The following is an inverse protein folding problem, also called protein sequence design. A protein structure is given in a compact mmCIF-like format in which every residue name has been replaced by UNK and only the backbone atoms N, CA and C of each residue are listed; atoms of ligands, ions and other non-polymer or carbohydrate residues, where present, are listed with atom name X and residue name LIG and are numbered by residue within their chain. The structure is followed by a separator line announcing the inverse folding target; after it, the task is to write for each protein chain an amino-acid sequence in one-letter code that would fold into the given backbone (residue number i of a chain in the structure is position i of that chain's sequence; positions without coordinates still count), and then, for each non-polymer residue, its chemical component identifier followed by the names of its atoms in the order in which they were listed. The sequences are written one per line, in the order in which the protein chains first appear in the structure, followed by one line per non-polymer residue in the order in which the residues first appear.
data_IF_187844764248
#
_entry.id   IF_187844764248
#
_cell.length_a   1.000
_cell.length_b   1.000
_cell.length_c   1.000
_cell.angle_alpha   90.00
_cell.angle_beta   90.00
_cell.angle_gamma   90.00
#
_symmetry.space_group_name_H-M   'P 1'
#
loop_
_entity.id
_entity.type
_entity.pdbx_description
1 polymer ?
#
# COMPACT_ATOMS: atom_id res chain seq x y z
N UNK A 1 9.34 -5.55 14.09
CA UNK A 1 7.80 -4.93 15.16
C UNK A 1 7.24 -6.84 15.91
N UNK A 2 7.14 -6.47 17.14
CA UNK A 2 6.93 -7.42 17.98
C UNK A 2 4.90 -7.24 18.02
N UNK A 3 4.34 -8.40 17.16
CA UNK A 3 2.91 -8.50 17.53
C UNK A 3 2.72 -10.06 17.41
N UNK A 4 1.69 -10.10 17.93
CA UNK A 4 0.74 -11.77 18.41
C UNK A 4 0.77 -11.79 16.58
N UNK A 5 0.83 -12.99 16.12
CA UNK A 5 0.18 -13.23 15.23
C UNK A 5 -0.66 -14.87 14.96
N UNK A 6 -1.88 -14.35 14.06
CA UNK A 6 -3.02 -15.53 14.49
C UNK A 6 -2.30 -17.17 14.11
N UNK A 7 -1.72 -16.93 12.66
CA UNK A 7 -0.76 -18.21 12.88
C UNK A 7 -0.55 -19.13 14.37
N UNK A 8 0.34 -18.12 14.99
CA UNK A 8 0.97 -18.41 16.24
C UNK A 8 -0.20 -18.83 17.26
N UNK A 9 -1.34 -18.86 17.53
CA UNK A 9 -2.96 -19.02 18.21
C UNK A 9 -3.23 -20.15 17.48
N UNK A 10 -3.01 -20.33 16.42
CA UNK A 10 -3.47 -21.29 15.89
C UNK A 10 -2.67 -23.22 16.21
N UNK A 11 -1.32 -22.34 16.09
CA UNK A 11 -0.40 -23.45 16.24
C UNK A 11 0.01 -23.90 18.41
N UNK A 12 -0.31 -22.57 18.68
CA UNK A 12 -0.64 -23.09 19.95
C UNK A 12 -1.86 -24.00 20.66
N UNK A 13 -2.36 -24.52 19.63
CA UNK A 13 -3.81 -24.89 19.63
C UNK A 13 -5.46 -23.84 20.36
N UNK A 14 -4.71 -22.50 20.62
CA UNK A 14 -5.82 -21.79 21.39
C UNK A 14 -7.07 -21.16 20.29
N UNK A 15 -6.98 -21.18 19.30
CA UNK A 15 -7.98 -21.02 18.39
C UNK A 15 -9.68 -21.82 18.37
N UNK A 16 -9.84 -23.94 18.66
CA UNK A 16 -10.68 -24.22 18.68
C UNK A 16 -11.79 -23.91 19.47
N UNK A 17 -12.81 -23.63 19.03
CA UNK A 17 -14.14 -22.93 19.36
C UNK A 17 -13.99 -21.64 20.05
N UNK A 18 -13.27 -20.58 19.75
CA UNK A 18 -13.14 -19.81 19.77
C UNK A 18 -14.12 -18.49 19.17
N UNK A 19 -14.64 -17.77 19.04
CA UNK A 19 -15.00 -16.56 18.38
C UNK A 19 -13.99 -15.87 17.77
N UNK A 20 -14.02 -15.66 16.41
CA UNK A 20 -13.24 -15.09 16.04
C UNK A 20 -13.57 -13.82 15.33
N UNK A 21 -13.29 -12.59 15.42
CA UNK A 21 -13.61 -11.54 14.75
C UNK A 21 -12.43 -11.28 13.80
N UNK A 22 -12.85 -11.51 12.24
CA UNK A 22 -11.56 -10.60 11.25
C UNK A 22 -12.07 -9.07 10.66
N UNK A 23 -10.74 -8.31 10.94
CA UNK A 23 -11.71 -6.78 10.08
C UNK A 23 -10.19 -7.79 8.83
N UNK A 24 -11.44 -7.74 7.74
CA UNK A 24 -10.81 -8.17 6.22
C UNK A 24 -10.86 -6.87 5.42
N UNK A 25 -9.95 -6.64 4.17
CA UNK A 25 -10.26 -5.48 2.99
C UNK A 25 -10.83 -6.46 2.15
N UNK A 26 -12.22 -5.73 1.96
CA UNK A 26 -13.32 -6.96 0.90
C UNK A 26 -13.57 -5.64 0.11
N UNK A 27 -13.34 -4.01 0.51
CA UNK A 27 -13.67 -2.99 -0.85
C UNK A 27 -13.44 -3.22 -1.84
N UNK A 28 -14.23 -4.05 -2.84
CA UNK A 28 -14.43 -4.26 -4.22
C UNK A 28 -14.90 -3.25 -5.07
N UNK A 29 -14.15 -2.91 -6.19
CA UNK A 29 -15.20 -1.89 -6.82
C UNK A 29 -16.33 -2.93 -7.62
N UNK A 30 -17.37 -2.35 -7.73
CA UNK A 30 -18.50 -2.57 -8.41
C UNK A 30 -19.02 -1.93 -9.46
N UNK A 31 -19.56 -2.28 -10.73
CA UNK A 31 -20.33 -1.39 -11.63
C UNK A 31 -21.45 -0.72 -11.48
N UNK A 32 -22.31 -0.16 -11.86
CA UNK A 32 -23.19 0.60 -11.82
C UNK A 32 -24.70 -0.14 -11.69
N UNK A 33 -24.39 -1.80 -11.73
CA UNK A 33 -25.57 -2.89 -11.49
C UNK A 33 -25.20 -3.39 -9.86
N UNK A 34 -23.90 -2.96 -9.52
CA UNK A 34 -23.68 -3.32 -8.00
C UNK A 34 -22.78 -4.41 -8.07
N UNK A 35 -23.00 -5.25 -9.13
CA UNK A 35 -21.54 -6.29 -9.13
C UNK A 35 -20.21 -6.26 -9.42
N UNK A 36 -19.65 -7.28 -9.11
CA UNK A 36 -18.05 -7.10 -8.26
C UNK A 36 -17.51 -7.22 -9.94
N UNK A 37 -16.63 -6.52 -10.33
CA UNK A 37 -15.55 -6.21 -11.48
C UNK A 37 -14.45 -6.69 -11.23
N UNK A 38 -14.08 -6.70 -9.98
CA UNK A 38 -12.60 -7.13 -9.14
C UNK A 38 -12.39 -7.33 -7.75
N UNK A 39 -12.20 -9.25 -7.86
CA UNK A 39 -12.59 -9.91 -6.94
C UNK A 39 -11.28 -10.16 -5.78
N UNK A 40 -9.88 -9.50 -6.66
CA UNK A 40 -8.56 -9.57 -6.10
C UNK A 40 -8.80 -9.53 -4.30
N UNK A 41 -9.17 -8.61 -3.83
CA UNK A 41 -9.09 -8.17 -2.65
C UNK A 41 -9.97 -9.33 -1.80
N UNK A 42 -11.13 -10.13 -2.01
CA UNK A 42 -11.63 -11.29 -1.70
C UNK A 42 -10.68 -12.23 -1.38
N UNK A 43 -10.42 -12.64 -2.79
CA UNK A 43 -9.09 -13.67 -2.97
C UNK A 43 -8.23 -13.58 -2.08
N UNK A 44 -7.24 -12.56 -1.75
CA UNK A 44 -5.97 -12.36 -0.79
C UNK A 44 -6.66 -12.31 0.81
N UNK A 45 -8.44 -12.05 0.65
CA UNK A 45 -8.27 -12.28 2.47
C UNK A 45 -9.04 -13.51 2.68
N UNK A 46 -9.18 -14.58 1.55
CA UNK A 46 -9.29 -15.93 1.87
C UNK A 46 -8.33 -16.81 3.06
N UNK A 47 -7.42 -16.83 2.95
CA UNK A 47 -6.33 -17.78 3.63
C UNK A 47 -6.77 -17.23 5.34
N UNK A 48 -7.06 -16.01 5.81
CA UNK A 48 -7.43 -15.72 6.97
C UNK A 48 -8.44 -16.61 7.57
N UNK A 49 -9.64 -16.53 6.98
CA UNK A 49 -10.62 -16.88 6.79
C UNK A 49 -10.58 -18.47 6.96
N UNK A 50 -10.30 -19.16 6.19
CA UNK A 50 -9.92 -20.52 6.24
C UNK A 50 -9.02 -21.24 7.09
N UNK A 51 -7.86 -20.13 7.82
CA UNK A 51 -7.00 -20.60 8.27
C UNK A 51 -8.01 -21.32 10.23
N UNK A 52 -8.56 -19.69 10.14
CA UNK A 52 -9.54 -19.73 11.50
C UNK A 52 -10.76 -21.50 11.34
N UNK A 53 -11.42 -21.27 10.29
CA UNK A 53 -12.12 -22.72 9.80
C UNK A 53 -11.68 -23.56 9.91
N UNK A 54 -10.77 -23.43 9.58
CA UNK A 54 -9.74 -25.38 9.68
C UNK A 54 -9.03 -25.40 11.30
N UNK A 55 -8.96 -24.68 11.84
CA UNK A 55 -8.76 -24.02 13.27
C UNK A 55 -9.84 -24.51 14.26
N UNK A 56 -11.19 -24.74 13.82
CA UNK A 56 -12.22 -24.63 14.41
C UNK A 56 -12.92 -24.10 14.70
N UNK A 57 -12.34 -22.47 14.74
CA UNK A 57 -13.58 -21.48 15.28
C UNK A 57 -14.46 -21.05 14.75
N UNK A 58 -15.56 -20.27 15.47
CA UNK A 58 -16.68 -19.48 14.76
C UNK A 58 -16.19 -18.26 14.64
N UNK A 59 -16.22 -18.06 13.09
CA UNK A 59 -15.78 -17.11 12.41
C UNK A 59 -16.80 -15.82 11.89
N UNK A 60 -16.53 -14.56 12.42
CA UNK A 60 -17.07 -13.58 11.95
C UNK A 60 -16.43 -12.71 11.27
N UNK A 61 -16.29 -12.22 9.84
CA UNK A 61 -15.75 -11.11 9.11
C UNK A 61 -16.39 -10.29 8.95
N UNK A 62 -15.55 -8.77 8.89
CA UNK A 62 -16.05 -7.31 8.77
C UNK A 62 -15.24 -6.87 7.55
N UNK A 63 -16.15 -6.06 6.82
CA UNK A 63 -14.79 -4.88 6.00
C UNK A 63 -15.91 -3.80 5.81
N UNK A 64 -14.96 -2.76 5.37
CA UNK A 64 -15.82 -1.77 4.91
C UNK A 64 -16.08 -1.68 3.14
N UNK A 65 -17.10 -1.18 2.91
CA UNK A 65 -17.11 -0.91 1.38
C UNK A 65 -17.56 0.58 1.30
N UNK A 66 -16.90 0.82 0.18
CA UNK A 66 -17.41 2.48 -0.41
C UNK A 66 -17.17 3.46 0.92
N UNK A 67 -18.10 4.47 0.80
CA UNK A 67 -17.92 5.63 1.97
C UNK A 67 -19.48 5.79 2.47
N UNK A 68 -19.97 5.16 3.13
CA UNK A 68 -21.36 5.63 3.32
C UNK A 68 -21.11 6.49 4.70
N UNK A 69 -22.63 6.92 4.59
CA UNK A 69 -22.46 7.44 5.63
C UNK A 69 -23.22 6.92 7.14
N UNK A 70 -22.74 6.74 8.42
CA UNK A 70 -22.73 6.50 9.22
C UNK A 70 -24.31 5.90 9.91
N UNK A 71 -24.91 4.93 10.16
CA UNK A 71 -26.27 4.96 10.16
C UNK A 71 -27.57 5.51 9.01
N UNK A 72 -26.92 5.55 7.89
CA UNK A 72 -27.75 5.68 6.79
C UNK A 72 -27.62 4.51 6.04
N UNK A 73 -28.34 3.20 5.84
CA UNK A 73 -28.02 2.45 4.99
C UNK A 73 -28.96 2.14 3.80
N UNK A 74 -27.80 2.41 2.65
CA UNK A 74 -28.27 2.12 0.90
C UNK A 74 -27.88 0.48 0.57
N UNK A 75 -28.73 0.01 -0.15
CA UNK A 75 -28.12 -1.30 -1.18
C UNK A 75 -26.97 -0.78 -1.88
N UNK A 76 -26.68 -0.10 -2.16
CA UNK A 76 -25.43 0.12 -2.96
C UNK A 76 -23.93 0.13 -1.18
N UNK A 77 -24.65 0.32 -0.28
CA UNK A 77 -23.37 -0.13 0.69
C UNK A 77 -23.50 -1.13 1.40
N UNK A 78 -24.15 -2.00 0.81
CA UNK A 78 -24.44 -3.30 1.18
C UNK A 78 -22.98 -4.34 0.85
N UNK A 79 -22.54 -5.25 1.82
CA UNK A 79 -21.98 -6.26 1.32
C UNK A 79 -22.53 -7.57 0.88
N UNK A 80 -23.87 -7.63 0.51
CA UNK A 80 -24.24 -8.61 0.15
C UNK A 80 -23.61 -9.24 -1.51
N UNK A 81 -23.01 -8.50 -2.48
CA UNK A 81 -22.65 -8.94 -3.13
C UNK A 81 -20.85 -9.66 -2.84
N UNK A 82 -20.95 -9.15 -1.94
CA UNK A 82 -19.00 -9.66 -1.21
C UNK A 82 -19.54 -11.23 -0.62
N UNK A 83 -20.75 -11.03 -0.05
CA UNK A 83 -20.88 -12.57 0.88
C UNK A 83 -21.28 -13.77 -0.62
N UNK A 84 -21.74 -13.60 -0.94
CA UNK A 84 -22.21 -14.46 -2.56
C UNK A 84 -21.14 -14.94 -2.83
N UNK A 85 -20.01 -13.75 -2.99
CA UNK A 85 -18.70 -14.08 -3.76
C UNK A 85 -17.67 -15.10 -2.96
N UNK A 86 -17.85 -14.58 -1.81
CA UNK A 86 -17.31 -15.41 -0.50
C UNK A 86 -17.80 -16.78 -0.41
N UNK A 87 -18.94 -17.00 -0.57
CA UNK A 87 -19.79 -18.50 -0.36
C UNK A 87 -19.08 -19.35 -1.43
N UNK A 88 -19.45 -18.67 -3.09
CA UNK A 88 -18.43 -19.39 -3.99
C UNK A 88 -17.07 -19.62 -3.81
N UNK A 89 -16.05 -19.08 -3.24
CA UNK A 89 -14.93 -19.24 -3.33
C UNK A 89 -14.18 -19.93 -2.38
N UNK A 90 -15.63 -20.05 -1.07
CA UNK A 90 -15.13 -21.10 -0.02
C UNK A 90 -15.71 -22.29 -0.25
N UNK A 91 -16.54 -22.36 -1.14
CA UNK A 91 -17.44 -23.46 -1.41
C UNK A 91 -18.55 -23.87 0.01
N UNK A 92 -18.99 -22.71 0.51
CA UNK A 92 -20.20 -23.45 1.38
C UNK A 92 -21.01 -21.85 1.97
N UNK A 93 -22.10 -21.82 2.49
CA UNK A 93 -23.01 -20.69 2.23
C UNK A 93 -21.81 -19.82 3.89
N UNK A 94 -21.99 -18.47 3.19
CA UNK A 94 -21.25 -17.71 4.01
C UNK A 94 -22.61 -16.17 4.26
N UNK A 95 -23.61 -16.28 5.23
CA UNK A 95 -24.64 -15.56 5.13
C UNK A 95 -24.03 -14.40 5.84
N UNK A 96 -24.66 -13.45 5.30
CA UNK A 96 -24.50 -11.77 5.48
C UNK A 96 -25.50 -11.79 6.66
N UNK A 97 -24.90 -10.90 7.96
CA UNK A 97 -25.68 -10.74 9.11
C UNK A 97 -25.67 -9.16 9.48
N UNK A 98 -27.24 -8.61 9.23
CA UNK A 98 -27.17 -7.34 9.82
C UNK A 98 -27.64 -6.72 11.32
N UNK A 99 -27.14 -5.59 11.34
CA UNK A 99 -27.18 -5.51 12.72
C UNK A 99 -26.84 -5.63 13.97
N UNK A 100 -25.37 -6.72 13.47
CA UNK A 100 -24.54 -7.44 14.11
C UNK A 100 -24.00 -6.99 15.27
N UNK A 101 -24.17 -5.30 15.91
CA UNK A 101 -23.20 -4.63 16.85
C UNK A 101 -23.58 -5.64 18.19
N UNK A 102 -24.75 -5.86 18.45
CA UNK A 102 -25.37 -6.07 19.24
C UNK A 102 -25.70 -7.38 19.83
N UNK A 103 -25.45 -8.06 18.93
CA UNK A 103 -25.59 -9.62 19.20
C UNK A 103 -25.98 -10.29 17.57
N UNK A 104 -24.28 -10.99 17.73
CA UNK A 104 -23.99 -12.47 16.39
C UNK A 104 -23.76 -13.74 17.29
N UNK A 105 -24.36 -14.95 16.56
CA UNK A 105 -24.23 -15.92 17.06
C UNK A 105 -23.92 -16.75 15.78
N UNK A 106 -22.42 -17.53 16.11
CA UNK A 106 -21.87 -18.24 14.94
C UNK A 106 -20.96 -20.15 15.68
N UNK A 107 -21.89 -20.64 15.27
CA UNK A 107 -21.18 -21.72 15.55
C UNK A 107 -19.79 -22.41 15.57
N UNK A 108 -19.19 -22.90 16.15
CA UNK A 108 -18.03 -23.51 15.82
C UNK A 108 -17.90 -24.18 14.65
N UNK A 109 -17.27 -23.92 13.30
CA UNK A 109 -16.61 -24.48 12.43
C UNK A 109 -17.89 -23.76 10.96
N UNK A 110 -18.32 -22.64 11.56
CA UNK A 110 -18.98 -21.81 10.61
C UNK A 110 -18.78 -20.28 10.05
N UNK A 111 -19.04 -19.47 9.46
CA UNK A 111 -18.10 -18.65 8.96
C UNK A 111 -19.79 -17.53 8.96
N UNK A 112 -19.77 -16.17 8.88
CA UNK A 112 -20.90 -15.29 8.52
C UNK A 112 -20.19 -14.08 7.72
N UNK A 113 -20.33 -13.26 6.96
CA UNK A 113 -19.83 -11.98 6.44
C UNK A 113 -20.88 -10.90 7.57
N UNK A 114 -19.98 -9.99 8.62
CA UNK A 114 -21.18 -9.00 8.75
C UNK A 114 -20.92 -7.92 8.26
N UNK A 115 -22.38 -6.98 7.98
CA UNK A 115 -22.97 -5.78 7.25
C UNK A 115 -21.46 -4.73 7.68
N UNK A 116 -21.60 -4.09 6.05
CA UNK A 116 -20.43 -2.69 6.23
C UNK A 116 -20.29 -2.00 7.23
N UNK A 117 -18.95 -2.19 8.29
CA UNK A 117 -18.72 -1.41 9.39
C UNK A 117 -18.95 -0.26 9.23
N UNK A 118 -18.69 0.56 8.38
CA UNK A 118 -19.20 2.32 7.96
C UNK A 118 -20.39 2.21 8.11
N UNK A 119 -21.14 1.49 8.50
CA UNK A 119 -22.53 1.82 8.57
C UNK A 119 -22.83 1.85 10.24
N UNK A 120 -21.96 1.85 11.00
CA UNK A 120 -22.14 2.02 12.45
C UNK A 120 -21.92 3.34 12.84
N UNK A 121 -22.84 3.93 13.54
CA UNK A 121 -22.72 5.12 14.09
C UNK A 121 -21.18 5.20 15.14
N UNK A 122 -20.49 6.00 15.14
CA UNK A 122 -19.07 6.08 15.99
C UNK A 122 -17.94 5.36 15.23
N UNK A 123 -18.28 4.65 14.11
CA UNK A 123 -17.18 3.64 13.45
C UNK A 123 -15.90 4.28 13.15
N UNK A 124 -15.72 5.55 12.12
CA UNK A 124 -14.73 6.59 11.66
C UNK A 124 -13.86 7.31 13.01
N UNK A 125 -15.03 7.19 14.16
CA UNK A 125 -14.34 8.13 15.33
C UNK A 125 -13.70 7.35 16.49
N UNK A 126 -13.66 6.52 16.00
CA UNK A 126 -13.49 5.45 17.05
C UNK A 126 -13.66 5.36 18.30
N UNK A 127 -15.03 5.35 18.28
CA UNK A 127 -16.10 5.27 19.70
C UNK A 127 -16.11 4.38 20.38
N UNK A 128 -15.49 4.90 21.85
CA UNK A 128 -15.49 3.71 22.68
C UNK A 128 -16.47 2.68 23.06
N UNK A 129 -18.00 3.13 23.35
CA UNK A 129 -18.73 2.27 23.73
C UNK A 129 -19.13 1.56 22.48
N UNK A 130 -18.81 1.98 21.32
CA UNK A 130 -19.09 0.74 19.82
C UNK A 130 -17.89 -0.21 19.74
N UNK A 131 -16.75 0.07 20.41
CA UNK A 131 -15.44 -0.84 20.54
C UNK A 131 -15.61 -1.84 21.38
N UNK A 132 -16.39 -1.20 22.76
CA UNK A 132 -16.43 -2.55 24.13
C UNK A 132 -17.22 -3.31 23.16
N UNK A 133 -18.76 -3.06 23.18
CA UNK A 133 -19.81 -3.72 22.03
C UNK A 133 -18.73 -4.93 20.79
N UNK A 134 -18.16 -3.96 19.88
CA UNK A 134 -17.45 -4.91 18.87
C UNK A 134 -16.65 -6.25 19.83
N UNK A 135 -15.69 -5.83 20.57
CA UNK A 135 -15.12 -6.75 21.66
C UNK A 135 -15.73 -8.03 22.27
N UNK A 136 -16.53 -7.54 22.78
CA UNK A 136 -17.49 -8.55 23.32
C UNK A 136 -18.25 -9.65 21.92
N UNK A 137 -18.26 -9.15 21.29
CA UNK A 137 -18.82 -10.33 20.15
C UNK A 137 -17.73 -11.65 19.82
N UNK A 138 -16.04 -11.43 20.06
CA UNK A 138 -15.23 -12.14 20.37
C UNK A 138 -14.50 -12.19 21.50
N UNK A 139 -13.80 -13.50 21.28
CA UNK A 139 -12.61 -13.62 22.08
C UNK A 139 -11.58 -13.86 21.01
N UNK A 140 -11.15 -13.62 20.26
CA UNK A 140 -9.99 -13.36 19.32
C UNK A 140 -10.50 -12.09 18.29
N UNK A 141 -9.92 -10.86 18.54
CA UNK A 141 -9.93 -10.29 17.33
C UNK A 141 -8.63 -10.46 16.32
N UNK A 142 -8.78 -10.44 14.99
CA UNK A 142 -7.59 -10.57 13.87
C UNK A 142 -7.95 -9.53 13.42
N UNK A 143 -6.52 -8.43 13.14
CA UNK A 143 -6.42 -7.44 12.03
C UNK A 143 -5.92 -8.13 11.11
N UNK A 144 -6.39 -8.50 9.46
CA UNK A 144 -6.12 -8.31 8.16
C UNK A 144 -6.08 -7.25 7.49
N UNK A 145 -6.52 -6.47 7.24
CA UNK A 145 -6.90 -5.07 6.63
C UNK A 145 -5.60 -4.46 6.32
N UNK A 146 -4.86 -4.25 5.90
CA UNK A 146 -3.58 -3.32 6.20
C UNK A 146 -4.06 -1.87 5.25
N UNK A 147 -4.69 -1.99 4.22
CA UNK A 147 -5.18 -0.93 3.66
C UNK A 147 -5.77 -0.24 4.50
N UNK A 148 -6.47 -0.41 5.62
CA UNK A 148 -7.00 0.32 6.99
C UNK A 148 -6.31 0.79 8.16
N UNK A 149 -4.92 0.17 8.18
CA UNK A 149 -4.08 0.06 9.52
C UNK A 149 -3.91 1.22 9.58
N UNK A 150 -3.57 2.36 8.70
CA UNK A 150 -3.49 3.79 9.31
C UNK A 150 -4.66 4.58 9.34
N UNK A 151 -5.71 4.30 9.91
CA UNK A 151 -6.94 4.78 10.80
C UNK A 151 -7.20 4.25 11.81
N UNK A 152 -7.31 4.98 12.45
CA UNK A 152 -7.60 4.42 13.81
C UNK A 152 -9.84 4.61 13.67
N UNK A 153 -9.78 3.43 13.13
CA UNK A 153 -11.63 3.10 13.46
C UNK A 153 -12.03 2.06 14.44
N UNK A 154 -13.20 2.06 15.03
CA UNK A 154 -13.62 0.82 15.78
C UNK A 154 -13.39 -0.58 15.52
N UNK A 155 -13.47 -0.97 14.07
CA UNK A 155 -13.37 -2.14 13.57
C UNK A 155 -11.71 -2.27 13.39
N UNK A 156 -10.68 -1.32 13.30
CA UNK A 156 -9.53 -1.44 13.43
C UNK A 156 -8.23 -1.65 14.44
N UNK A 157 -8.59 -0.03 15.23
CA UNK A 157 -8.29 -0.22 16.42
C UNK A 157 -9.13 -0.14 17.77
N UNK A 158 -10.29 0.12 17.53
CA UNK A 158 -11.23 0.34 19.11
C UNK A 158 -11.06 -1.24 19.51
N UNK A 159 -11.50 -1.92 18.74
CA UNK A 159 -11.69 -3.42 18.87
C UNK A 159 -10.76 -3.56 19.93
N UNK A 160 -9.47 -3.68 19.32
CA UNK A 160 -8.15 -4.07 19.63
C UNK A 160 -8.00 -3.70 21.18
N UNK A 161 -8.40 -2.86 21.51
CA UNK A 161 -8.15 -2.53 22.83
C UNK A 161 -8.92 -2.90 23.94
N UNK A 162 -10.12 -3.92 23.57
CA UNK A 162 -10.94 -4.30 24.50
C UNK A 162 -11.18 -6.08 24.33
N UNK A 163 -10.70 -6.49 22.93
CA UNK A 163 -10.80 -7.47 22.66
C UNK A 163 -9.64 -8.36 23.66
N UNK A 164 -10.17 -9.66 23.72
CA UNK A 164 -9.52 -10.83 25.04
C UNK A 164 -7.75 -10.53 24.51
N UNK A 165 -8.02 -11.29 23.13
CA UNK A 165 -6.42 -11.30 22.09
C UNK A 165 -7.20 -10.41 20.61
N UNK A 166 -6.11 -9.65 20.38
CA UNK A 166 -6.11 -8.80 19.31
C UNK A 166 -4.57 -9.39 18.60
N UNK A 167 -4.24 -9.71 17.55
CA UNK A 167 -3.69 -10.24 16.84
C UNK A 167 -3.39 -9.73 15.07
N UNK A 168 -2.54 -9.76 14.51
CA UNK A 168 -2.51 -9.29 13.10
C UNK A 168 -2.79 -11.08 12.18
N UNK A 169 -3.85 -10.88 11.15
CA UNK A 169 -4.01 -11.37 10.05
C UNK A 169 -2.50 -11.91 9.11
N UNK A 170 -2.90 -13.43 8.51
CA UNK A 170 -1.50 -13.54 7.64
C UNK A 170 -1.72 -12.43 6.50
N UNK A 171 -2.61 -11.61 5.85
CA UNK A 171 -1.74 -10.33 4.78
C UNK A 171 -1.21 -9.32 5.79
N UNK A 172 -2.01 -8.86 7.01
CA UNK A 172 -1.19 -7.75 7.82
C UNK A 172 0.30 -8.57 8.35
N UNK A 173 0.33 -9.47 8.63
CA UNK A 173 2.00 -9.97 9.40
C UNK A 173 2.73 -9.80 8.07
N UNK A 174 2.48 -10.18 6.86
CA UNK A 174 3.02 -10.26 5.83
C UNK A 174 3.73 -8.80 5.13
N UNK A 175 2.59 -7.74 5.50
CA UNK A 175 3.25 -6.45 5.29
C UNK A 175 3.96 -5.99 5.96
N UNK A 176 3.99 -6.25 7.63
CA UNK A 176 4.70 -6.12 8.46
C UNK A 176 5.48 -6.55 8.42
N UNK A 177 6.14 -7.62 8.02
CA UNK A 177 7.44 -8.62 7.41
C UNK A 177 8.07 -7.82 6.67
N UNK A 178 7.80 -7.52 5.30
CA UNK A 178 8.22 -7.46 3.99
C UNK A 178 8.34 -5.63 4.39
N UNK A 179 7.68 -5.02 5.24
CA UNK A 179 8.02 -3.25 5.84
C UNK A 179 9.33 -3.66 6.73
N UNK A 180 9.12 -4.59 7.72
CA UNK A 180 10.62 -4.46 8.36
C UNK A 180 11.83 -5.05 7.76
N UNK A 181 11.65 -5.49 6.62
CA UNK A 181 12.67 -6.37 6.21
C UNK A 181 13.28 -5.20 5.17
N UNK A 182 12.50 -4.41 4.83
CA UNK A 182 12.61 -3.28 3.82
C UNK A 182 13.15 -2.24 4.77
N UNK A 183 12.88 -2.01 5.39
CA UNK A 183 12.95 -0.40 5.95
C UNK A 183 13.83 0.07 7.32
N UNK A 184 13.76 -1.45 8.24
CA UNK A 184 14.04 -1.60 9.84
C UNK A 184 15.51 -2.20 9.55
N UNK A 185 15.57 -3.31 8.87
CA UNK A 185 16.87 -4.30 8.46
C UNK A 185 16.82 -4.38 6.87
N UNK A 186 17.31 -3.34 6.35
CA UNK A 186 17.71 -3.39 4.60
C UNK A 186 19.23 -4.15 4.37
N UNK A 187 18.97 -5.45 4.09
CA UNK A 187 20.54 -5.85 3.22
C UNK A 187 21.07 -4.12 2.46
N UNK A 188 21.47 -4.09 2.84
CA UNK A 188 22.25 -2.25 1.82
C UNK A 188 23.56 -2.97 0.39
N UNK A 189 23.20 -2.24 0.07
CA UNK A 189 22.70 -1.04 -0.10
C UNK A 189 21.11 -1.17 -0.57
N UNK A 190 20.75 0.05 -0.05
CA UNK A 190 19.23 0.62 0.18
C UNK A 190 18.36 1.14 -0.41
N UNK A 191 17.78 0.93 -2.00
CA UNK A 191 17.80 2.23 -3.04
C UNK A 191 16.43 2.39 -2.75
N UNK A 192 15.70 3.60 -2.51
CA UNK A 192 14.32 3.98 -2.67
C UNK A 192 14.13 4.65 -3.81
N UNK A 193 12.98 4.35 -4.88
CA UNK A 193 12.21 5.11 -6.15
C UNK A 193 11.21 5.60 -5.81
N UNK A 194 11.16 6.99 -5.39
CA UNK A 194 10.11 8.20 -5.28
C UNK A 194 9.91 8.46 -6.27
N UNK A 195 8.33 8.86 -7.32
CA UNK A 195 8.41 9.60 -8.25
C UNK A 195 6.81 9.32 -8.03
N UNK A 196 6.66 10.55 -9.61
CA UNK A 196 5.16 11.21 -9.38
C UNK A 196 4.97 12.40 -9.76
N UNK A 197 3.66 13.29 -9.87
CA UNK A 197 3.57 14.31 -10.32
C UNK A 197 3.89 15.48 -9.82
N UNK A 198 3.77 15.28 -7.96
CA UNK A 198 4.12 16.62 -7.45
C UNK A 198 5.18 16.13 -5.85
N UNK A 199 5.76 17.06 -5.75
CA UNK A 199 6.84 16.88 -4.44
C UNK A 199 6.08 17.17 -3.17
N UNK A 200 5.19 17.98 -3.54
CA UNK A 200 4.43 18.39 -2.52
C UNK A 200 3.85 17.31 -1.49
N UNK A 201 3.05 16.30 -2.07
CA UNK A 201 2.39 15.13 -2.19
C UNK A 201 3.38 13.79 -1.88
N UNK A 202 4.55 13.78 -1.98
CA UNK A 202 5.67 13.17 -1.41
C UNK A 202 6.80 13.97 -0.55
N UNK A 203 6.51 14.93 -0.04
CA UNK A 203 7.75 15.96 0.68
C UNK A 203 8.18 14.82 1.74
N UNK A 204 7.77 14.49 2.94
CA UNK A 204 7.36 13.81 3.42
C UNK A 204 7.95 12.61 3.76
N UNK A 205 7.51 11.82 2.50
CA UNK A 205 8.47 10.60 2.27
C UNK A 205 10.33 10.85 1.59
N UNK A 206 10.28 11.42 1.24
CA UNK A 206 11.20 11.99 1.01
C UNK A 206 12.14 12.49 1.86
N UNK A 207 11.67 12.97 2.46
CA UNK A 207 12.68 13.52 3.81
C UNK A 207 12.89 12.43 4.78
N UNK A 208 11.51 11.40 4.76
CA UNK A 208 11.93 10.12 5.68
C UNK A 208 12.92 9.59 5.26
N UNK A 209 12.61 9.18 3.71
CA UNK A 209 13.94 8.20 3.22
C UNK A 209 15.07 8.92 3.28
N UNK A 210 15.45 10.42 2.93
CA UNK A 210 16.82 10.80 2.60
C UNK A 210 17.86 10.55 4.28
N UNK A 211 17.04 10.18 4.92
CA UNK A 211 17.63 10.11 6.21
C UNK A 211 18.08 8.53 6.66
N UNK A 212 17.51 7.54 5.39
CA UNK A 212 17.45 5.33 6.02
C UNK A 212 18.03 5.18 4.32
N UNK A 213 18.04 5.87 3.16
CA UNK A 213 18.34 5.11 2.22
C UNK A 213 19.70 5.72 2.14
N UNK A 214 20.70 4.70 0.91
CA UNK A 214 21.88 4.57 0.55
C UNK A 214 21.94 5.69 -0.83
N UNK A 215 20.65 5.43 -1.84
CA UNK A 215 20.12 5.77 -2.82
C UNK A 215 18.83 6.34 -2.91
N UNK A 216 18.44 7.69 -3.85
CA UNK A 216 17.10 7.54 -3.56
C UNK A 216 17.15 8.61 -5.03
N UNK A 217 16.24 7.93 -5.80
CA UNK A 217 15.57 7.54 -7.57
C UNK A 217 14.66 8.71 -7.53
N UNK A 218 14.43 9.35 -8.03
CA UNK A 218 12.98 10.58 -8.00
C UNK A 218 12.68 10.29 -9.91
N UNK A 219 11.34 10.48 -9.67
CA UNK A 219 11.20 10.46 -10.98
C UNK A 219 10.06 11.18 -11.41
N UNK A 220 9.57 11.31 -12.72
CA UNK A 220 8.28 12.09 -12.83
C UNK A 220 8.47 13.69 -13.10
N UNK A 221 7.09 14.54 -12.40
CA UNK A 221 6.83 15.75 -12.26
C UNK A 221 8.42 15.88 -10.67
N UNK A 222 7.95 15.13 -10.01
CA UNK A 222 9.38 15.53 -8.90
C UNK A 222 10.93 15.10 -9.24
N UNK A 223 11.21 14.51 -10.01
CA UNK A 223 12.66 14.75 -10.77
C UNK A 223 12.61 16.10 -11.60
N UNK A 224 12.03 16.58 -12.20
CA UNK A 224 11.68 17.66 -12.70
C UNK A 224 11.80 18.82 -11.86
N UNK A 225 11.08 18.68 -10.48
CA UNK A 225 11.39 20.07 -9.32
C UNK A 225 13.23 20.22 -9.22
N UNK A 226 13.33 18.44 -8.98
CA UNK A 226 14.95 18.42 -8.29
C UNK A 226 15.75 18.57 -9.48
N UNK A 227 15.51 18.43 -10.77
CA UNK A 227 16.53 19.01 -12.02
C UNK A 227 16.66 20.75 -11.67
N UNK A 228 15.56 21.16 -11.33
CA UNK A 228 15.16 22.92 -11.56
C UNK A 228 16.14 23.40 -9.96
N UNK A 229 15.65 22.01 -8.76
CA UNK A 229 17.00 22.38 -7.29
C UNK A 229 18.54 22.36 -7.50
N UNK A 230 19.15 21.35 -9.08
CA UNK A 230 20.16 21.42 -9.55
C UNK A 230 20.78 22.57 -10.35
N UNK A 231 19.85 23.50 -10.60
CA UNK A 231 20.41 24.63 -11.50
C UNK A 231 19.85 24.50 -13.31
N UNK A 232 19.40 22.74 -13.49
CA UNK A 232 18.70 22.30 -14.67
C UNK A 232 17.94 23.47 -15.44
N UNK A 233 17.57 23.60 -16.52
CA UNK A 233 16.52 24.10 -17.51
C UNK A 233 15.48 22.48 -17.74
N UNK A 234 14.19 22.79 -17.15
CA UNK A 234 13.04 21.89 -17.16
C UNK A 234 11.83 22.60 -18.64
N UNK A 235 12.06 24.11 -18.96
CA UNK A 235 11.01 24.25 -20.03
C UNK A 235 9.49 24.45 -19.85
N UNK A 236 8.33 24.01 -20.07
CA UNK A 236 7.33 23.74 -19.39
C UNK A 236 7.46 22.56 -18.27
N UNK A 237 7.84 21.74 -18.62
CA UNK A 237 7.78 20.28 -17.19
C UNK A 237 6.97 20.55 -16.25
N UNK A 238 6.15 19.78 -15.61
CA UNK A 238 5.31 19.66 -14.76
C UNK A 238 6.34 19.68 -13.46
N UNK A 239 6.68 20.55 -12.60
CA UNK A 239 7.19 21.46 -11.72
C UNK A 239 6.38 21.95 -10.38
N UNK A 240 7.00 22.10 -9.26
CA UNK A 240 6.68 22.86 -8.47
C UNK A 240 7.83 23.73 -7.34
N UNK A 241 7.76 24.64 -8.06
CA UNK A 241 8.94 25.90 -8.27
C UNK A 241 9.54 26.04 -6.57
N UNK A 242 7.85 26.69 -6.19
CA UNK A 242 8.40 27.14 -4.86
C UNK A 242 8.62 25.80 -3.80
N UNK A 243 8.72 24.53 -4.27
CA UNK A 243 9.54 23.37 -3.31
C UNK A 243 10.95 23.43 -3.95
N UNK A 244 11.67 23.96 -4.61
CA UNK A 244 12.85 23.93 -4.99
C UNK A 244 14.08 24.00 -3.91
N UNK A 245 13.72 24.66 -3.23
CA UNK A 245 14.45 25.09 -1.84
C UNK A 245 14.61 23.87 -0.76
N UNK A 246 13.29 23.07 -0.87
CA UNK A 246 12.74 21.61 0.09
C UNK A 246 13.88 20.49 -0.96
N UNK A 247 13.35 20.88 -1.98
CA UNK A 247 14.63 19.54 -3.21
C UNK A 247 15.96 19.60 -2.73
N UNK A 248 16.51 20.34 -2.85
CA UNK A 248 17.90 21.13 -2.78
C UNK A 248 18.35 20.19 -0.95
N UNK A 249 17.53 20.60 0.36
CA UNK A 249 17.39 20.21 1.37
C UNK A 249 17.55 19.34 1.14
N UNK A 250 16.92 18.30 0.31
CA UNK A 250 16.81 16.91 0.11
C UNK A 250 18.09 16.08 -0.64
N UNK A 251 18.62 16.87 -1.29
CA UNK A 251 19.78 16.50 -2.02
C UNK A 251 21.07 16.86 -1.17
N UNK A 252 21.21 18.03 -0.68
CA UNK A 252 22.13 17.96 0.49
C UNK A 252 22.41 17.21 1.47
N UNK A 253 20.78 16.52 2.37
CA UNK A 253 20.65 15.78 3.71
C UNK A 253 21.54 14.80 3.06
N UNK A 254 21.04 14.43 1.94
CA UNK A 254 21.82 12.53 1.66
C UNK A 254 23.57 13.03 1.33
N UNK A 255 23.34 14.08 0.02
CA UNK A 255 24.79 14.12 0.12
C UNK A 255 25.89 14.08 1.45
N UNK A 256 25.59 15.05 2.39
CA UNK A 256 26.11 14.99 3.74
C UNK A 256 26.45 13.48 4.85
N UNK A 257 25.79 12.64 3.92
CA UNK A 257 25.46 10.95 4.32
C UNK A 257 26.58 10.42 3.54
N UNK A 258 26.67 10.93 2.40
CA UNK A 258 27.64 9.67 1.34
C UNK A 258 26.56 9.36 0.55
N UNK A 259 25.38 9.47 0.74
CA UNK A 259 24.05 8.98 -0.46
C UNK A 259 24.00 9.83 -1.10
N UNK A 260 22.95 9.14 -2.53
CA UNK A 260 23.22 10.16 -3.76
C UNK A 260 21.78 10.22 -4.19
N UNK A 261 21.39 11.57 -4.11
CA UNK A 261 20.14 11.64 -5.29
C UNK A 261 20.47 11.66 -6.95
N UNK A 262 20.36 10.71 -7.65
CA UNK A 262 21.11 10.90 -8.88
C UNK A 262 20.04 11.82 -9.98
N UNK A 263 20.44 12.55 -9.90
CA UNK A 263 19.18 13.50 -10.88
C UNK A 263 19.96 13.23 -12.31
N UNK A 264 19.00 13.01 -13.38
CA UNK A 264 19.18 13.16 -14.83
C UNK A 264 19.95 13.61 -15.49
N UNK A 265 21.01 12.84 -16.14
CA UNK A 265 21.72 13.01 -17.25
C UNK A 265 21.07 13.86 -18.67
N UNK A 266 20.01 12.79 -19.48
CA UNK A 266 19.45 12.70 -20.55
C UNK A 266 18.31 12.44 -19.77
N UNK A 267 17.16 13.19 -20.81
CA UNK A 267 15.69 12.71 -20.58
C UNK A 267 14.59 13.11 -22.16
N UNK A 268 13.52 12.54 -21.93
CA UNK A 268 12.64 12.48 -23.46
C UNK A 268 11.56 13.47 -22.83
N UNK A 269 11.92 14.52 -24.19
CA UNK A 269 10.49 15.60 -24.10
C UNK A 269 9.69 15.59 -25.22
N UNK A 270 8.64 16.41 -25.41
CA UNK A 270 7.71 17.10 -25.80
C UNK A 270 7.00 17.81 -25.94
N UNK A 271 6.95 18.30 -27.37
CA UNK A 271 6.62 19.63 -27.10
C UNK A 271 4.74 19.90 -26.71
N UNK A 272 4.22 18.93 -26.55
CA UNK A 272 2.85 18.44 -25.84
C UNK A 272 2.36 17.25 -25.53
N UNK A 273 1.47 17.03 -24.19
CA UNK A 273 0.98 16.44 -23.57
C UNK A 273 -0.13 15.54 -24.29
N UNK A 274 0.47 14.29 -24.52
CA UNK A 274 -0.66 13.49 -25.74
C UNK A 274 -0.12 11.90 -25.82
N UNK A 275 -0.61 11.04 -26.03
CA UNK A 275 -0.36 9.75 -26.63
C UNK A 275 0.65 9.99 -27.36
N UNK A 276 -0.17 10.55 -28.65
CA UNK A 276 1.07 10.38 -30.13
C UNK A 276 1.75 11.59 -30.00
N UNK A 277 1.95 12.29 -28.96
CA UNK A 277 3.27 13.32 -29.08
C UNK A 277 5.09 12.42 -29.63
N UNK A 278 5.57 13.72 -30.57
CA UNK A 278 6.69 13.10 -31.09
C UNK A 278 7.63 13.26 -29.90
N UNK A 279 8.16 12.27 -29.23
CA UNK A 279 9.32 11.86 -28.12
C UNK A 279 10.73 12.15 -28.88
N UNK A 280 11.20 13.47 -28.27
CA UNK A 280 12.92 13.67 -28.37
C UNK A 280 14.14 13.07 -26.93
N UNK A 281 15.01 12.86 -27.78
CA UNK A 281 15.88 12.39 -26.31
C UNK A 281 16.91 13.71 -26.36
N UNK A 282 17.30 14.40 -25.01
CA UNK A 282 17.74 15.64 -25.01
C UNK A 282 19.04 14.80 -23.68
N UNK A 283 19.88 15.74 -23.81
CA UNK A 283 20.77 15.74 -22.47
C UNK A 283 20.13 16.92 -21.78
N UNK A 284 19.92 16.65 -20.41
CA UNK A 284 19.43 17.49 -19.44
C UNK A 284 19.75 18.93 -19.82
N UNK A 285 20.98 19.62 -19.74
CA UNK A 285 21.22 20.79 -20.24
C UNK A 285 20.48 20.91 -21.50
N UNK A 286 20.25 20.68 -22.52
CA UNK A 286 19.85 20.81 -23.76
C UNK A 286 18.05 21.19 -23.89
N UNK A 287 17.53 20.87 -22.54
CA UNK A 287 16.05 21.08 -22.72
C UNK A 287 15.50 22.45 -23.40
N UNK A 288 14.99 22.53 -24.10
CA UNK A 288 14.19 24.07 -24.69
C UNK A 288 13.16 24.19 -23.75
N UNK A 289 13.04 26.04 -23.69
CA UNK A 289 11.93 26.36 -23.10
C UNK A 289 10.57 26.20 -23.48
N UNK A 290 10.38 24.78 -24.23
CA UNK A 290 9.11 24.98 -24.99
C UNK A 290 8.83 23.46 -24.78
N UNK A 291 9.64 22.82 -24.64
CA UNK A 291 10.01 21.27 -24.06
C UNK A 291 9.24 20.76 -22.71
N UNK A 292 8.50 19.84 -22.51
CA UNK A 292 7.72 19.33 -21.68
C UNK A 292 8.37 17.64 -21.42
N UNK A 293 9.33 17.45 -20.11
CA UNK A 293 9.95 16.60 -20.55
C UNK A 293 9.23 14.97 -19.47
N UNK A 294 8.97 14.17 -20.40
CA UNK A 294 8.21 12.91 -19.67
C UNK A 294 8.51 11.82 -19.41
N UNK A 295 9.85 11.23 -19.56
CA UNK A 295 10.36 10.36 -18.96
C UNK A 295 11.74 10.62 -18.78
N UNK A 296 12.99 9.53 -18.30
CA UNK A 296 14.15 10.03 -18.17
C UNK A 296 14.81 9.07 -19.44
N UNK A 297 15.72 9.86 -19.82
CA UNK A 297 16.64 9.48 -21.03
C UNK A 297 17.01 8.13 -20.89
N UNK A 298 18.04 7.22 -21.84
CA UNK A 298 18.50 6.17 -22.10
C UNK A 298 19.63 6.00 -21.20
N UNK A 299 20.44 6.86 -21.30
CA UNK A 299 21.54 6.91 -20.43
C UNK A 299 21.03 7.02 -18.80
N UNK A 300 20.40 7.97 -18.30
CA UNK A 300 19.67 7.68 -17.05
C UNK A 300 19.28 6.84 -16.51
N UNK A 301 18.50 6.12 -17.46
CA UNK A 301 17.37 4.68 -17.06
C UNK A 301 18.53 3.75 -16.98
N UNK A 302 19.92 3.35 -18.06
CA UNK A 302 20.72 2.32 -17.63
C UNK A 302 21.32 2.14 -16.51
N UNK A 303 21.86 3.85 -15.88
CA UNK A 303 22.65 3.98 -14.63
C UNK A 303 22.11 3.94 -13.76
N UNK A 304 20.86 4.04 -13.77
CA UNK A 304 19.52 3.48 -12.39
C UNK A 304 19.26 2.25 -12.31
N UNK A 305 19.63 1.21 -13.97
CA UNK A 305 18.94 0.03 -13.71
C UNK A 305 20.40 -0.61 -13.26
N UNK A 306 21.63 -0.35 -13.37
CA UNK A 306 22.50 -0.62 -12.72
C UNK A 306 23.08 -0.57 -11.29
N UNK A 307 22.39 0.83 -10.87
CA UNK A 307 22.19 0.74 -9.00
C UNK A 307 21.22 -0.15 -8.78
N UNK A 308 20.26 -0.47 -9.35
CA UNK A 308 18.87 -1.65 -8.47
C UNK A 308 19.63 -2.67 -8.85
N UNK A 309 20.50 -3.11 -9.76
CA UNK A 309 20.83 -4.38 -9.96
C UNK A 309 21.90 -4.95 -8.54
N UNK A 310 22.92 -3.91 -8.58
CA UNK A 310 23.71 -3.78 -7.34
C UNK A 310 23.44 -3.64 -6.08
N UNK A 311 22.01 -3.29 -5.90
CA UNK A 311 20.99 -3.35 -4.16
C UNK A 311 20.89 -4.08 -3.46
N UNK A 312 20.85 -4.12 -2.47
CA UNK A 312 20.41 -5.29 -1.38
C UNK A 312 18.98 -5.28 -0.91
N UNK A 313 18.47 -4.38 -0.84
CA UNK A 313 17.04 -3.91 -0.98
C UNK A 313 16.01 -2.58 -2.02
N UNK A 314 15.22 -2.51 -2.39
CA UNK A 314 14.74 -1.76 -2.95
C UNK A 314 13.47 -1.20 -2.80
N UNK A 315 13.39 -0.28 -2.60
CA UNK A 315 11.60 0.21 -2.25
C UNK A 315 11.10 1.10 -3.31
N UNK A 316 9.84 0.38 -3.93
CA UNK A 316 9.65 1.23 -5.42
C UNK A 316 8.31 1.53 -5.05
N UNK A 317 8.02 3.00 -5.46
CA UNK A 317 6.49 4.17 -5.34
C UNK A 317 6.97 5.01 -6.14
N UNK A 318 6.33 4.62 -7.62
CA UNK A 318 5.95 5.57 -8.61
C UNK A 318 6.66 5.37 -10.07
N UNK A 319 6.03 5.29 -11.02
CA UNK A 319 7.33 5.21 -12.28
C UNK A 319 7.86 6.78 -12.79
N UNK A 320 9.06 6.01 -13.25
CA UNK A 320 9.92 7.72 -13.51
C UNK A 320 9.30 8.73 -14.54
N UNK A 321 8.16 8.11 -15.78
CA UNK A 321 7.69 8.78 -16.91
C UNK A 321 6.59 8.41 -16.66
N UNK A 322 5.41 9.25 -17.87
CA UNK A 322 4.50 8.98 -18.44
C UNK A 322 4.49 7.71 -18.98
N UNK A 323 4.49 6.62 -18.12
CA UNK A 323 4.29 5.22 -18.91
C UNK A 323 3.20 4.38 -19.90
N UNK A 324 1.91 5.14 -19.71
CA UNK A 324 0.97 5.21 -20.39
C UNK A 324 0.89 5.24 -21.36
N UNK A 325 2.03 6.27 -22.23
CA UNK A 325 2.26 6.51 -23.12
C UNK A 325 3.67 6.32 -24.05
N UNK A 326 3.04 4.94 -25.31
CA UNK A 326 4.31 4.19 -25.70
C UNK A 326 5.72 5.08 -25.88
N UNK A 327 6.09 5.99 -25.98
CA UNK A 327 6.50 7.14 -26.56
C UNK A 327 7.88 7.62 -25.34
N UNK A 328 7.03 7.45 -24.24
CA UNK A 328 7.47 8.14 -23.27
C UNK A 328 7.57 6.71 -21.51
N UNK A 329 7.95 5.48 -22.19
CA UNK A 329 7.51 4.23 -20.87
C UNK A 329 8.57 3.78 -20.68
N UNK A 330 9.68 4.18 -21.73
CA UNK A 330 10.89 3.20 -22.28
C UNK A 330 11.65 3.04 -20.28
N UNK A 331 11.60 4.39 -20.24
CA UNK A 331 12.56 4.62 -18.65
C UNK A 331 11.97 3.81 -17.40
N UNK A 332 10.55 3.86 -17.41
CA UNK A 332 9.58 3.09 -16.62
C UNK A 332 9.75 1.41 -16.47
N UNK A 333 9.91 0.90 -18.10
CA UNK A 333 9.70 -0.39 -17.96
C UNK A 333 11.94 -0.73 -18.25
N UNK A 334 12.29 -0.16 -18.27
CA UNK A 334 13.79 -0.20 -17.76
C UNK A 334 14.42 -0.29 -16.85
N UNK A 335 13.44 0.50 -15.70
CA UNK A 335 13.74 0.30 -14.05
C UNK A 335 12.85 -0.73 -13.44
N UNK A 336 11.75 -1.71 -14.37
CA UNK A 336 11.01 -2.29 -14.10
C UNK A 336 11.73 -3.92 -14.46
N UNK A 337 12.48 -3.84 -15.18
CA UNK A 337 12.96 -4.83 -15.66
C UNK A 337 14.45 -4.95 -14.91
N UNK A 338 15.37 -4.07 -14.40
CA UNK A 338 16.08 -3.77 -13.48
C UNK A 338 15.96 -4.38 -11.99
N UNK A 339 14.60 -3.96 -11.43
CA UNK A 339 14.01 -4.87 -10.59
C UNK A 339 14.03 -6.10 -10.39
N UNK A 340 13.43 -7.00 -11.49
CA UNK A 340 13.06 -8.23 -11.76
C UNK A 340 14.01 -8.74 -11.55
N UNK A 341 15.19 -8.01 -12.41
CA UNK A 341 16.57 -8.96 -12.91
C UNK A 341 17.48 -8.91 -11.19
N UNK A 342 16.69 -8.00 -10.60
CA UNK A 342 17.74 -7.63 -9.61
C UNK A 342 17.72 -8.87 -8.19
N UNK A 343 18.15 -9.76 -7.80
CA UNK A 343 18.64 -10.44 -6.66
C UNK A 343 17.90 -9.73 -4.97
N UNK A 344 17.85 -8.11 -4.98
CA UNK A 344 17.98 -7.74 -4.21
C UNK A 344 16.11 -7.84 -3.82
N UNK A 345 15.72 -7.84 -2.41
CA UNK A 345 14.64 -8.12 -1.95
C UNK A 345 13.76 -6.84 -2.35
N UNK A 346 13.33 -6.94 -2.93
CA UNK A 346 11.98 -5.44 -3.50
C UNK A 346 10.87 -5.54 -2.67
N UNK A 347 10.42 -3.74 -2.69
CA UNK A 347 9.25 -3.83 -2.18
C UNK A 347 8.55 -2.85 -3.09
N UNK A 348 6.89 -2.84 -3.85
CA UNK A 348 6.95 -2.17 -4.32
C UNK A 348 5.19 -1.77 -4.27
N UNK A 349 4.73 -0.61 -3.79
CA UNK A 349 3.47 -0.01 -3.46
C UNK A 349 3.21 1.05 -4.26
N UNK A 350 1.50 2.09 -4.23
CA UNK A 350 1.09 2.63 -4.85
C UNK A 350 0.18 2.22 -6.41
N UNK A 351 -0.44 2.80 -6.57
CA UNK A 351 -1.68 2.28 -7.50
C UNK A 351 -0.72 2.60 -9.04
N UNK A 352 0.04 3.48 -9.56
CA UNK A 352 0.67 3.52 -10.41
C UNK A 352 2.08 2.71 -10.92
N UNK A 353 2.96 2.14 -9.46
CA UNK A 353 3.51 1.60 -9.87
C UNK A 353 3.09 -0.05 -9.67
N UNK A 354 1.92 -0.53 -8.95
CA UNK A 354 0.98 -1.57 -9.36
C UNK A 354 0.68 -1.37 -10.98
N UNK A 355 0.02 -0.86 -11.34
CA UNK A 355 -0.23 -1.02 -13.00
C UNK A 355 1.35 -0.64 -13.40
N UNK A 356 1.92 -0.64 -13.18
CA UNK A 356 3.44 -0.50 -13.75
C UNK A 356 3.76 -1.97 -13.99
N UNK A 357 4.05 -2.53 -13.07
CA UNK A 357 4.12 -4.40 -12.43
C UNK A 357 3.68 -4.99 -13.69
N UNK A 358 1.82 -4.41 -13.44
CA UNK A 358 1.50 -5.36 -14.58
C UNK A 358 1.42 -4.97 -15.81
N UNK A 359 1.63 -4.06 -16.39
CA UNK A 359 1.76 -3.96 -17.57
C UNK A 359 3.13 -4.45 -17.66
N UNK A 360 4.20 -4.70 -17.41
CA UNK A 360 5.50 -5.35 -17.87
C UNK A 360 5.56 -6.69 -17.63
N UNK A 361 4.71 -7.23 -16.78
CA UNK A 361 4.63 -8.56 -16.48
C UNK A 361 5.24 -9.26 -15.38
N UNK A 362 5.79 -8.30 -14.13
CA UNK A 362 7.03 -8.94 -13.18
C UNK A 362 6.30 -9.06 -11.80
N UNK A 363 5.04 -9.45 -11.86
CA UNK A 363 4.68 -9.61 -10.78
C UNK A 363 5.20 -10.81 -9.86
N UNK A 364 5.61 -11.45 -10.23
CA UNK A 364 6.38 -12.90 -9.50
C UNK A 364 7.75 -12.65 -9.54
N UNK A 365 8.71 -11.42 -9.59
CA UNK A 365 9.80 -10.73 -9.52
C UNK A 365 10.08 -10.05 -8.56
N UNK A 366 8.92 -9.79 -7.88
CA UNK A 366 8.89 -8.77 -6.98
C UNK A 366 8.93 -9.00 -5.94
N UNK A 367 9.53 -8.99 -5.09
CA UNK A 367 9.77 -9.75 -3.53
C UNK A 367 8.27 -9.39 -3.01
N UNK A 368 7.92 -8.24 -2.91
CA UNK A 368 6.65 -8.11 -1.87
C UNK A 368 5.68 -6.92 -3.04
N UNK A 369 4.22 -7.18 -3.06
CA UNK A 369 3.47 -6.12 -3.62
C UNK A 369 2.32 -5.74 -2.95
N UNK A 370 2.52 -4.31 -2.06
CA UNK A 370 1.83 -3.67 -1.04
C UNK A 370 0.64 -2.99 -1.79
N UNK A 371 -0.56 -3.66 -1.17
CA UNK A 371 -2.04 -3.66 -1.26
C UNK A 371 -2.48 -2.61 -0.68
N UNK A 372 -2.04 -1.72 0.31
CA UNK A 372 -2.27 -0.79 1.14
C UNK A 372 -2.41 1.03 0.70
N UNK A 373 -1.90 1.08 -0.23
CA UNK A 373 -2.28 2.22 -0.98
C UNK A 373 -1.78 3.38 0.36
N UNK A 374 -2.23 4.27 0.59
CA UNK A 374 -2.11 5.32 1.13
C UNK A 374 -1.46 4.43 3.12
N UNK A 375 -1.85 3.72 3.55
CA UNK A 375 -1.19 2.95 4.55
C UNK A 375 0.19 2.59 4.38
N UNK A 376 1.06 1.65 3.38
CA UNK A 376 2.11 1.85 2.99
C UNK A 376 2.46 3.51 2.95
N UNK A 377 1.99 4.11 2.04
CA UNK A 377 2.20 5.56 2.01
C UNK A 377 2.90 6.41 3.09
N UNK A 378 2.13 6.26 4.47
CA UNK A 378 2.37 6.35 5.58
C UNK A 378 3.60 6.20 6.56
N UNK A 379 3.79 4.64 6.05
CA UNK A 379 5.06 3.68 6.47
C UNK A 379 6.06 4.48 5.60
N UNK A 380 5.86 4.87 4.87
CA UNK A 380 7.08 5.28 4.20
C UNK A 380 7.47 7.23 4.48
N UNK A 381 6.44 7.72 4.96
CA UNK A 381 6.71 8.84 5.71
C UNK A 381 6.95 8.57 7.14
N UNK A 382 7.69 7.37 7.50
CA UNK A 382 7.93 6.90 9.22
C UNK A 382 6.74 7.14 9.89
N UNK A 383 5.48 7.37 9.45
CA UNK A 383 4.40 6.95 10.67
C UNK A 383 4.49 5.64 11.63
N UNK A 384 4.02 6.11 12.67
CA UNK A 384 3.52 4.44 12.97
C UNK A 384 2.17 4.42 13.24
N UNK A 385 1.46 3.34 12.21
CA UNK A 385 0.40 3.10 11.80
C UNK A 385 -0.65 2.89 13.09
N UNK A 386 -1.87 3.24 13.21
CA UNK A 386 -2.37 3.04 14.58
C UNK A 386 -3.12 1.47 15.11
N UNK A 387 -3.17 0.58 13.79
CA UNK A 387 -2.80 -0.83 13.96
C UNK A 387 -1.71 -1.58 14.74
N UNK A 388 -0.90 -0.73 13.92
CA UNK A 388 0.63 -1.44 14.30
C UNK A 388 0.63 -1.36 15.83
N UNK A 389 0.55 -0.16 16.06
CA UNK A 389 0.80 0.36 17.37
C UNK A 389 0.24 0.26 18.36
N UNK A 390 -1.70 -0.47 18.33
CA UNK A 390 -1.89 -1.01 19.15
C UNK A 390 -1.60 -2.31 19.31
N UNK A 391 -1.76 -3.32 18.04
CA UNK A 391 -1.26 -4.78 18.49
C UNK A 391 0.05 -4.79 18.90
N UNK A 392 0.90 -4.02 18.89
CA UNK A 392 2.32 -3.82 19.48
C UNK A 392 2.43 -3.91 20.67
N UNK A 393 1.19 -2.69 21.41
CA UNK A 393 1.02 -2.93 23.13
C UNK A 393 0.31 -3.88 23.72
N UNK A 394 -1.06 -4.75 22.79
CA UNK A 394 -1.32 -5.64 23.18
C UNK A 394 -0.91 -7.10 23.35
N UNK A 395 0.61 -7.04 22.72
CA UNK A 395 1.31 -8.00 22.36
C UNK A 395 2.75 -8.02 23.80
N UNK A 396 2.43 -6.86 24.49
CA UNK A 396 3.99 -6.58 25.18
C UNK A 396 2.94 -6.93 26.46
N UNK A 397 1.55 -6.94 26.66
CA UNK A 397 0.50 -7.34 28.01
C UNK A 397 -0.02 -6.53 28.32
#
# INVERSE_FOLDING_TARGET
MNVIRFSDLIAAGKVAGQRVFIRADLNVPQDDDGKITEDTRIRASLPAIKMALDAGAAVMVTSHLGRPTEGEFKPEDSLAPVAERLSELLGRPVPLQRDWVDAVSVAPGQVVLLENCRLNKGEKKCNEELSRKLAALCDIFVHDAFGTAHRAEATTYGIAKFAKIACAGPLLAAEIDAITKALANPRRPLVAIVAGSKVSTKLTILQSLASKVDGLIVGGGIANTFMLASGLKIGKSLAEPDLVDQAEAVIDAMKARGAEVPIPEDVVTAKTFAAGATASVKAATDVEDDDLILDIGPKTATKLAETLKAAGTIVWNGPVGVFEFPAFAQGTETIARAIAESVAFSIAGGGDTLAAIAKYGIEKDVGYISTGGGAFLEVLEGKTLPAFEILTKRAAG
#
